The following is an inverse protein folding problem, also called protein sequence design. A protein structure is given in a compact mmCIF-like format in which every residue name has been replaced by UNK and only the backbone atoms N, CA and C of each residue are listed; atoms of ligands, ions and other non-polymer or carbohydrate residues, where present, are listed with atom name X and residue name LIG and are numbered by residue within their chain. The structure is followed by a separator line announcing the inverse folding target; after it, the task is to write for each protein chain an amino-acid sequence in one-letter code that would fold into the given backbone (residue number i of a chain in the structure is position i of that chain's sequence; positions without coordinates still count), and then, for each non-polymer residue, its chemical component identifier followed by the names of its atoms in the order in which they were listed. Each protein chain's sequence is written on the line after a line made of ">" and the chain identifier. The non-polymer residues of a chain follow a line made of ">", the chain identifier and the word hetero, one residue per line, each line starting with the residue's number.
data_IF_297642438906
#
_entry.id   IF_297642438906
#
_cell.length_a   1.000
_cell.length_b   1.000
_cell.length_c   1.000
_cell.angle_alpha   90.00
_cell.angle_beta   90.00
_cell.angle_gamma   90.00
#
_symmetry.space_group_name_H-M   'P 1'
#
loop_
_entity.id
_entity.type
_entity.pdbx_description
1 polymer ?
#
# COMPACT_ATOMS: atom_id res chain seq x y z
N UNK A 1 -23.76 -1.59 -10.59
CA UNK A 1 -22.08 -0.83 -10.57
C UNK A 1 -22.53 0.10 -9.40
N UNK A 2 -23.71 0.87 -8.68
CA UNK A 2 -23.44 1.55 -7.28
C UNK A 2 -23.47 0.98 -6.47
N UNK A 3 -23.36 -0.64 -5.71
CA UNK A 3 -23.12 -1.30 -4.99
C UNK A 3 -21.89 -1.78 -4.74
N UNK A 4 -21.03 -2.09 -6.14
CA UNK A 4 -19.86 -2.56 -5.82
C UNK A 4 -18.68 -1.15 -5.61
N UNK A 5 -19.17 0.00 -6.57
CA UNK A 5 -18.61 1.15 -6.17
C UNK A 5 -18.68 1.55 -4.55
N UNK A 6 -19.87 1.35 -4.01
CA UNK A 6 -19.91 1.87 -2.33
C UNK A 6 -19.53 0.89 -1.55
N UNK A 7 -18.92 -0.50 -2.04
CA UNK A 7 -17.97 -1.08 -1.34
C UNK A 7 -16.57 -1.22 -1.52
N UNK A 8 -16.16 -0.60 -2.57
CA UNK A 8 -14.82 0.08 -3.01
C UNK A 8 -14.28 1.34 -2.18
N UNK A 9 -15.24 2.04 -1.69
CA UNK A 9 -15.59 3.25 -1.36
C UNK A 9 -15.96 3.47 0.52
N UNK A 10 -15.53 1.77 0.91
CA UNK A 10 -15.72 1.51 2.23
C UNK A 10 -15.01 1.83 2.92
N UNK A 11 -14.47 2.79 4.34
CA UNK A 11 -13.47 3.06 5.17
C UNK A 11 -12.71 1.43 5.38
N UNK A 12 -13.68 0.53 6.02
CA UNK A 12 -13.44 -0.72 6.35
C UNK A 12 -12.09 -1.31 5.29
N UNK A 13 -12.97 -1.23 4.36
CA UNK A 13 -11.35 -2.08 2.97
C UNK A 13 -10.45 -1.15 3.37
N UNK A 14 -10.53 -0.03 3.59
CA UNK A 14 -8.86 1.24 3.59
C UNK A 14 -8.23 0.61 4.75
N UNK A 15 -9.01 0.27 6.19
CA UNK A 15 -8.15 -0.25 6.95
C UNK A 15 -7.79 -1.86 7.11
N UNK A 16 -8.40 -2.47 6.72
CA UNK A 16 -8.02 -3.62 6.71
C UNK A 16 -7.71 -4.45 5.74
N UNK A 17 -8.17 -4.27 4.90
CA UNK A 17 -7.73 -4.76 3.26
C UNK A 17 -7.02 -4.17 2.68
N UNK A 18 -6.16 -2.80 2.77
CA UNK A 18 -5.60 -1.73 1.90
C UNK A 18 -4.11 -1.96 2.51
N UNK A 19 -4.03 -2.38 3.41
CA UNK A 19 -2.87 -2.72 4.11
C UNK A 19 -1.88 -3.78 3.72
N UNK A 20 -2.75 -4.72 3.22
CA UNK A 20 -2.31 -6.47 2.90
C UNK A 20 -1.66 -6.08 1.44
N UNK A 21 -2.36 -5.02 0.56
CA UNK A 21 -1.75 -4.52 -0.70
C UNK A 21 -0.02 -4.42 -0.73
N UNK A 22 0.32 -3.88 0.28
CA UNK A 22 2.26 -3.56 0.68
C UNK A 22 2.92 -4.55 0.84
N UNK A 23 2.19 -5.90 1.11
CA UNK A 23 3.24 -7.25 1.07
C UNK A 23 2.23 -8.33 0.22
N UNK A 24 1.37 -7.74 -0.60
CA UNK A 24 0.61 -9.49 -1.14
C UNK A 24 1.29 -9.42 -2.32
N UNK A 25 2.18 -8.60 -3.23
CA UNK A 25 3.19 -9.41 -4.22
C UNK A 25 4.15 -10.30 -3.72
N UNK A 26 4.78 -9.86 -2.90
CA UNK A 26 5.92 -10.42 -2.48
C UNK A 26 5.40 -11.65 -1.77
N UNK A 27 4.61 -11.70 -0.99
CA UNK A 27 4.08 -12.57 -0.44
C UNK A 27 3.38 -13.82 -1.23
N UNK A 28 3.13 -13.52 -2.11
CA UNK A 28 2.15 -14.45 -3.01
C UNK A 28 3.48 -15.03 -3.91
N UNK A 29 3.92 -14.20 -4.60
CA UNK A 29 5.06 -14.34 -5.25
C UNK A 29 5.90 -15.32 -4.91
N UNK A 30 6.67 -15.37 -3.62
CA UNK A 30 6.98 -15.61 -2.16
C UNK A 30 6.53 -17.04 -2.19
N UNK A 31 5.54 -17.26 -2.10
CA UNK A 31 4.98 -18.41 -1.69
C UNK A 31 4.47 -19.11 -3.04
N UNK A 32 4.95 -18.89 -4.06
CA UNK A 32 4.96 -19.43 -5.89
C UNK A 32 6.73 -20.11 -5.66
N UNK A 33 7.49 -19.68 -5.14
CA UNK A 33 8.91 -19.68 -5.36
C UNK A 33 9.59 -20.84 -4.59
N UNK A 34 9.00 -20.76 -2.76
CA UNK A 34 9.58 -21.68 -2.20
C UNK A 34 8.51 -23.03 -2.19
N UNK A 35 9.63 -24.16 -1.64
CA UNK A 35 9.02 -25.38 -1.01
C UNK A 35 8.05 -25.75 0.43
N UNK A 36 8.77 -24.55 0.58
CA UNK A 36 8.37 -24.99 2.46
C UNK A 36 7.95 -23.58 2.85
N UNK A 37 6.31 -23.31 2.62
CA UNK A 37 5.64 -21.93 2.76
C UNK A 37 5.51 -21.94 4.68
N UNK A 38 6.33 -20.90 4.48
CA UNK A 38 5.91 -19.81 5.96
C UNK A 38 5.29 -18.98 6.40
N UNK A 39 3.82 -20.09 6.52
CA UNK A 39 2.83 -18.96 6.21
C UNK A 39 2.11 -18.25 7.48
N UNK A 40 3.19 -18.50 8.62
CA UNK A 40 3.08 -17.63 9.95
C UNK A 40 3.70 -16.30 10.32
N UNK A 41 5.41 -16.62 9.39
CA UNK A 41 5.68 -14.93 9.20
C UNK A 41 4.57 -14.20 7.78
N UNK A 42 3.93 -15.03 7.05
CA UNK A 42 2.74 -14.22 6.56
C UNK A 42 1.52 -13.31 7.44
N UNK A 43 1.09 -14.30 8.12
CA UNK A 43 0.31 -13.78 9.64
C UNK A 43 1.25 -12.68 10.18
N UNK A 44 1.97 -12.98 10.96
CA UNK A 44 2.73 -11.88 11.48
C UNK A 44 2.94 -10.13 10.58
N UNK A 45 3.38 -10.54 9.12
CA UNK A 45 3.52 -9.65 8.69
C UNK A 45 1.92 -8.36 8.32
N UNK A 46 0.75 -9.30 8.21
CA UNK A 46 -0.47 -9.27 7.91
C UNK A 46 -0.99 -7.97 9.25
N UNK A 47 -0.67 -8.84 10.20
CA UNK A 47 -0.59 -8.18 11.66
C UNK A 47 -0.45 -6.70 11.86
N UNK A 48 1.36 -6.80 10.85
CA UNK A 48 1.98 -5.57 11.61
C UNK A 48 1.69 -4.56 10.17
N UNK A 49 1.27 -4.86 9.12
CA UNK A 49 0.73 -3.99 7.72
C UNK A 49 -0.53 -3.37 8.43
N UNK A 50 -1.65 -3.93 9.11
CA UNK A 50 -2.98 -3.70 9.32
C UNK A 50 -2.24 -2.67 10.85
N UNK A 51 -1.86 -2.87 11.90
CA UNK A 51 -1.36 -2.31 13.04
C UNK A 51 -0.85 -1.11 12.61
N UNK A 52 -0.26 -1.00 11.65
CA UNK A 52 1.02 0.53 11.35
C UNK A 52 -0.47 1.04 10.56
N UNK A 53 -1.13 0.85 9.85
CA UNK A 53 -2.43 1.52 9.18
C UNK A 53 -3.00 2.45 10.18
N UNK A 54 -3.56 1.16 11.10
CA UNK A 54 -4.29 2.07 12.26
C UNK A 54 -3.60 2.73 13.54
N UNK A 55 -2.12 2.68 13.26
CA UNK A 55 -1.42 3.85 14.09
C UNK A 55 -1.38 5.00 13.08
N UNK A 56 -0.98 4.64 12.27
CA UNK A 56 -0.56 5.83 11.61
C UNK A 56 -1.67 7.28 10.58
N UNK A 57 -3.59 6.14 10.99
CA UNK A 57 -4.44 6.73 11.10
C UNK A 57 -4.52 7.91 12.45
N UNK A 58 -4.64 7.21 13.44
CA UNK A 58 -4.67 7.41 14.78
C UNK A 58 -4.16 8.62 15.15
N UNK A 59 -2.23 8.44 14.59
CA UNK A 59 -1.38 9.83 15.10
C UNK A 59 -1.81 11.09 14.01
N UNK A 60 -2.52 10.88 12.89
CA UNK A 60 -2.37 11.74 11.94
C UNK A 60 -3.77 12.78 12.32
N UNK A 61 -4.49 11.84 13.21
CA UNK A 61 -6.03 12.56 13.97
C UNK A 61 -5.18 13.39 15.32
N UNK A 62 -4.42 12.68 16.15
CA UNK A 62 -4.09 12.85 17.17
C UNK A 62 -2.86 14.29 17.17
N UNK A 63 -1.90 13.69 16.46
CA UNK A 63 -1.24 15.04 16.56
C UNK A 63 -1.05 16.15 15.15
N UNK A 64 -1.83 16.14 14.04
CA UNK A 64 -1.70 16.97 12.81
C UNK A 64 -3.34 17.55 12.99
N UNK A 65 -4.68 16.80 13.02
CA UNK A 65 -5.93 17.01 13.18
C UNK A 65 -6.19 18.15 14.91
N UNK A 66 -5.03 17.19 15.82
CA UNK A 66 -5.32 17.83 16.82
C UNK A 66 -6.52 17.37 17.66
N UNK A 67 -7.53 16.42 17.05
CA UNK A 67 -8.46 16.09 17.41
C UNK A 67 -8.67 14.36 18.23
N UNK A 68 -8.33 15.13 19.64
CA UNK A 68 -7.84 13.88 20.64
C UNK A 68 -9.13 12.78 20.79
N UNK A 69 -10.73 13.71 20.69
CA UNK A 69 -11.50 13.22 21.10
C UNK A 69 -12.07 11.54 19.85
N UNK A 70 -11.48 11.91 18.84
CA UNK A 70 -11.93 11.06 17.78
C UNK A 70 -10.78 10.00 17.83
N UNK A 71 -9.50 9.91 18.71
CA UNK A 71 -8.63 8.93 18.86
C UNK A 71 -8.64 7.61 20.38
N UNK A 72 -10.24 6.73 20.33
CA UNK A 72 -9.87 6.17 21.35
C UNK A 72 -8.27 5.56 21.92
N UNK A 73 -7.70 6.00 23.09
CA UNK A 73 -6.57 5.84 23.50
C UNK A 73 -5.99 4.23 23.19
N UNK A 74 -7.09 3.62 23.94
CA UNK A 74 -7.54 1.73 24.35
C UNK A 74 -6.90 1.32 22.49
N UNK A 75 -7.28 1.46 21.73
CA UNK A 75 -7.40 0.65 20.58
C UNK A 75 -6.11 1.35 20.10
N UNK A 76 -5.84 2.55 20.12
CA UNK A 76 -4.59 3.10 19.69
C UNK A 76 -3.52 2.13 20.32
N UNK A 77 -3.23 1.84 21.93
CA UNK A 77 -2.46 1.43 22.41
C UNK A 77 -2.35 -0.21 21.85
N UNK A 78 -3.33 -0.81 22.07
CA UNK A 78 -3.70 -1.91 21.59
C UNK A 78 -2.54 -2.68 20.18
N UNK A 79 -3.48 -1.34 19.06
CA UNK A 79 -2.81 -1.74 17.86
C UNK A 79 -0.99 -1.57 18.11
N UNK A 80 -0.41 -0.94 18.67
CA UNK A 80 1.04 -0.58 18.98
C UNK A 80 1.62 -2.15 19.32
N UNK A 81 0.67 -2.69 20.92
CA UNK A 81 1.37 -3.59 21.52
C UNK A 81 1.39 -4.78 20.10
N UNK A 82 0.13 -5.10 19.66
CA UNK A 82 0.07 -6.10 18.11
C UNK A 82 0.70 -5.99 17.38
N UNK A 83 1.72 -5.07 17.05
CA UNK A 83 2.68 -4.24 15.75
C UNK A 83 4.10 -4.50 16.51
N UNK A 84 4.17 -3.98 17.71
CA UNK A 84 5.78 -4.37 18.26
C UNK A 84 5.68 -6.01 18.75
N UNK A 85 4.60 -6.74 18.98
CA UNK A 85 4.74 -8.27 19.01
C UNK A 85 4.55 -8.80 18.18
N UNK A 86 3.88 -8.54 17.12
CA UNK A 86 4.02 -9.44 15.51
C UNK A 86 5.30 -9.09 15.34
N UNK A 87 5.84 -7.86 15.34
CA UNK A 87 7.53 -7.49 14.67
C UNK A 87 8.19 -8.39 15.52
N UNK A 88 8.41 -8.11 17.09
CA UNK A 88 9.22 -9.46 17.75
C UNK A 88 9.28 -10.54 17.50
N UNK A 89 7.87 -11.50 16.89
CA UNK A 89 8.09 -12.54 16.81
C UNK A 89 7.84 -13.09 15.62
N UNK A 90 7.80 -11.83 14.30
CA UNK A 90 8.38 -12.19 13.31
C UNK A 90 10.13 -12.15 13.08
N UNK A 91 10.44 -11.31 14.04
CA UNK A 91 12.30 -10.89 13.54
C UNK A 91 12.99 -12.62 14.38
N UNK A 92 12.15 -13.19 15.65
CA UNK A 92 12.54 -14.63 15.91
C UNK A 92 12.21 -15.56 14.94
N UNK A 93 11.70 -15.41 13.79
CA UNK A 93 11.30 -16.49 12.93
C UNK A 93 12.08 -16.14 11.49
N UNK A 94 13.05 -14.91 11.63
CA UNK A 94 13.62 -14.91 10.18
C UNK A 94 14.54 -13.78 10.21
N UNK A 95 15.50 -14.33 9.18
CA UNK A 95 16.63 -13.15 9.04
C UNK A 95 16.87 -12.33 9.52
N UNK A 96 17.99 -11.56 10.28
CA UNK A 96 18.22 -10.53 10.80
C UNK A 96 17.69 -9.48 9.76
N UNK A 97 18.61 -9.59 8.51
CA UNK A 97 18.56 -8.33 7.72
C UNK A 97 17.21 -8.07 7.03
N UNK A 98 16.09 -8.99 7.22
CA UNK A 98 14.97 -8.12 7.36
C UNK A 98 14.05 -7.62 8.87
N UNK A 99 14.67 -7.76 9.78
CA UNK A 99 14.46 -7.22 10.80
C UNK A 99 15.19 -6.18 11.33
N UNK A 100 15.92 -5.40 10.22
CA UNK A 100 16.72 -4.53 10.13
C UNK A 100 15.76 -3.50 9.57
N UNK A 101 15.16 -3.65 8.20
CA UNK A 101 14.49 -3.25 7.42
C UNK A 101 13.18 -2.91 8.00
N UNK A 102 12.26 -4.29 8.39
CA UNK A 102 11.40 -3.86 9.14
C UNK A 102 11.31 -2.70 10.25
N UNK A 103 12.28 -3.05 11.13
CA UNK A 103 12.89 -1.83 12.50
C UNK A 103 12.78 -0.37 11.71
N UNK A 104 13.65 -0.26 11.00
CA UNK A 104 13.45 1.08 10.42
C UNK A 104 11.76 1.63 9.88
N UNK A 105 10.75 0.23 9.24
CA UNK A 105 9.71 0.83 8.75
C UNK A 105 8.98 0.97 9.72
N UNK A 106 9.29 0.52 11.08
CA UNK A 106 8.54 0.67 12.17
C UNK A 106 8.73 2.02 13.33
N UNK A 107 10.22 2.17 12.76
CA UNK A 107 10.39 3.60 13.29
C UNK A 107 10.24 4.82 12.06
N UNK A 108 9.83 5.01 11.28
CA UNK A 108 9.57 5.71 10.40
C UNK A 108 7.91 6.03 10.19
N UNK A 109 6.79 4.87 10.83
CA UNK A 109 5.49 4.94 11.60
C UNK A 109 5.77 6.21 12.51
N UNK A 110 6.86 6.26 13.41
CA UNK A 110 6.41 6.77 14.45
C UNK A 110 6.88 8.23 14.23
N UNK A 111 7.97 8.11 13.49
CA UNK A 111 8.94 9.49 13.71
C UNK A 111 8.58 10.45 12.90
N UNK A 112 7.58 9.86 11.87
CA UNK A 112 6.69 10.89 10.44
C UNK A 112 5.94 11.90 11.34
N UNK A 113 5.57 11.55 12.88
CA UNK A 113 4.36 12.54 13.47
C UNK A 113 5.27 13.46 14.86
N UNK A 114 6.44 12.30 15.34
CA UNK A 114 7.05 13.27 16.22
C UNK A 114 8.56 12.31 16.74
N UNK A 115 9.40 13.23 16.35
CA UNK A 115 10.36 14.63 16.94
C UNK A 115 9.82 14.84 15.70
N UNK A 116 9.88 14.54 13.78
CA UNK A 116 10.21 15.17 12.99
C UNK A 116 9.28 15.85 12.32
N UNK A 117 7.86 15.99 12.73
CA UNK A 117 6.64 16.66 11.78
C UNK A 117 6.56 16.39 9.95
N UNK A 118 7.01 14.95 9.58
CA UNK A 118 7.46 15.05 8.61
C UNK A 118 5.67 15.21 7.24
N UNK A 119 4.77 14.93 8.37
CA UNK A 119 3.74 14.62 7.05
C UNK A 119 3.17 15.95 6.55
N UNK A 120 2.99 15.36 4.93
CA UNK A 120 2.37 16.53 3.95
C UNK A 120 3.88 17.02 3.48
N UNK A 121 5.21 16.80 3.64
CA UNK A 121 6.35 16.99 3.39
C UNK A 121 7.06 15.99 2.11
N UNK A 122 7.76 16.28 1.00
CA UNK A 122 8.48 15.13 -0.07
C UNK A 122 9.35 14.29 0.86
N UNK A 123 9.75 14.67 2.30
CA UNK A 123 10.35 13.09 2.33
C UNK A 123 9.17 12.55 3.20
N UNK A 124 7.80 12.60 3.53
CA UNK A 124 6.77 11.60 4.24
C UNK A 124 6.62 10.87 2.39
N UNK A 125 6.41 12.23 1.52
CA UNK A 125 6.15 11.34 -0.20
C UNK A 125 7.38 10.33 -0.84
N UNK A 126 8.29 9.87 -0.23
CA UNK A 126 9.82 9.17 -0.30
C UNK A 126 10.09 8.72 0.22
N UNK A 127 9.48 8.58 1.69
CA UNK A 127 9.86 7.53 2.59
C UNK A 127 8.38 6.48 3.06
N UNK A 128 7.13 6.97 2.29
CA UNK A 128 6.09 6.52 2.23
C UNK A 128 6.21 5.14 1.18
N UNK A 129 6.73 6.12 -0.11
CA UNK A 129 6.60 5.36 -1.77
C UNK A 129 8.01 3.98 -1.27
N UNK A 130 9.28 4.59 -0.59
CA UNK A 130 10.11 3.34 -0.32
C UNK A 130 9.52 2.40 0.82
N UNK A 131 8.94 2.69 1.77
CA UNK A 131 8.34 1.45 2.97
C UNK A 131 7.55 0.53 2.41
N UNK A 132 6.08 1.33 1.80
CA UNK A 132 4.46 0.65 1.64
C UNK A 132 4.60 -0.23 -0.35
N UNK A 133 5.93 0.98 -1.26
CA UNK A 133 5.88 0.08 -1.99
C UNK A 133 7.22 -0.51 -2.59
N UNK A 134 8.33 -0.27 -1.89
CA UNK A 134 9.36 -1.20 -2.54
C UNK A 134 9.48 -2.30 -1.06
N UNK A 135 9.82 -1.80 0.41
CA UNK A 135 10.28 -2.54 0.93
C UNK A 135 9.76 -3.36 1.56
N UNK A 136 8.61 -3.28 1.89
CA UNK A 136 7.48 -4.65 2.99
C UNK A 136 7.25 -5.65 1.58
N UNK A 137 7.09 -5.49 0.37
CA UNK A 137 7.19 -6.13 -0.48
C UNK A 137 8.52 -7.40 -0.71
N UNK A 138 9.10 -6.38 -0.50
CA UNK A 138 10.60 -7.70 -0.54
C UNK A 138 11.29 -8.15 0.87
N UNK A 139 10.85 -7.42 1.77
CA UNK A 139 10.26 -8.36 2.80
C UNK A 139 9.67 -9.84 3.48
N UNK A 140 8.46 -9.47 2.54
CA UNK A 140 7.27 -10.00 2.24
C UNK A 140 7.94 -11.88 1.13
N UNK A 141 8.36 -11.39 0.48
CA UNK A 141 9.27 -11.98 -0.63
C UNK A 141 10.36 -13.02 0.47
N UNK A 142 11.40 -12.04 0.93
CA UNK A 142 12.46 -12.92 1.12
C UNK A 142 12.22 -13.96 2.39
N UNK A 143 10.62 -13.04 3.31
CA UNK A 143 10.56 -14.21 4.42
C UNK A 143 10.08 -15.62 3.89
N UNK A 144 9.37 -16.04 2.75
CA UNK A 144 9.20 -17.07 2.00
C UNK A 144 10.77 -17.83 1.16
N UNK A 145 11.25 -16.91 0.58
CA UNK A 145 12.41 -17.69 -0.10
C UNK A 145 13.60 -17.35 0.14
N UNK A 146 14.09 -16.93 1.31
CA UNK A 146 15.31 -16.46 2.06
C UNK A 146 16.35 -15.77 1.15
N UNK A 147 15.71 -15.15 -0.06
CA UNK A 147 16.68 -14.75 -1.59
C UNK A 147 16.13 -13.70 -1.95
N UNK A 148 16.78 -12.26 -2.34
CA UNK A 148 15.91 -11.58 -3.21
C UNK A 148 16.68 -11.70 -4.79
N UNK A 149 16.17 -11.69 -6.03
CA UNK A 149 16.48 -12.07 -6.88
C UNK A 149 16.30 -10.43 -7.61
N UNK A 150 17.47 -9.96 -8.90
CA UNK A 150 17.38 -8.92 -9.66
C UNK A 150 15.58 -9.02 -10.30
N UNK A 151 15.38 -10.33 -10.79
CA UNK A 151 13.97 -10.63 -11.32
C UNK A 151 13.27 -10.31 -10.60
N UNK A 152 13.01 -10.42 -9.14
CA UNK A 152 11.81 -10.12 -8.31
C UNK A 152 12.11 -8.41 -8.27
N UNK A 153 12.68 -7.60 -8.06
CA UNK A 153 13.43 -6.46 -7.76
C UNK A 153 12.54 -5.47 -9.42
N UNK A 154 12.84 -6.03 -10.27
CA UNK A 154 12.22 -5.27 -11.33
C UNK A 154 10.24 -5.61 -11.49
N UNK A 155 9.95 -6.84 -11.00
CA UNK A 155 8.45 -6.98 -11.22
C UNK A 155 7.79 -6.04 -10.20
N UNK A 156 8.57 -5.45 -9.20
CA UNK A 156 7.76 -4.32 -8.36
C UNK A 156 7.81 -3.22 -8.22
N UNK A 157 8.51 -2.70 -9.70
CA UNK A 157 8.31 -1.44 -10.71
C UNK A 157 7.03 -0.80 -10.97
N UNK A 158 6.50 -1.80 -11.81
CA UNK A 158 5.11 -1.25 -11.66
C UNK A 158 4.10 -0.93 -10.39
N UNK A 159 4.53 -1.69 -9.63
CA UNK A 159 3.46 -1.66 -8.20
C UNK A 159 3.82 0.14 -7.70
N UNK A 160 5.89 -0.17 -7.46
CA UNK A 160 6.12 1.24 -6.97
C UNK A 160 5.31 2.65 -7.89
N UNK A 161 5.35 2.50 -9.07
CA UNK A 161 5.06 3.28 -10.22
C UNK A 161 3.49 3.94 -9.28
N UNK A 162 2.66 2.51 -9.43
CA UNK A 162 1.42 2.51 -9.07
C UNK A 162 1.31 3.31 -7.28
N UNK A 163 1.91 3.32 -6.38
CA UNK A 163 2.14 3.91 -5.33
C UNK A 163 2.88 4.96 -5.44
N UNK A 164 3.40 5.76 -6.55
CA UNK A 164 3.85 7.06 -6.45
C UNK A 164 2.33 7.60 -6.82
N UNK A 165 2.02 7.52 -7.78
CA UNK A 165 0.65 7.87 -8.57
C UNK A 165 -0.50 8.20 -7.68
N UNK A 166 -0.73 7.02 -6.74
CA UNK A 166 -1.58 7.12 -5.46
C UNK A 166 -1.36 8.19 -4.41
N UNK A 167 0.06 8.09 -4.16
CA UNK A 167 0.35 9.28 -3.17
C UNK A 167 0.52 10.81 -3.66
N UNK A 168 0.81 10.49 -4.77
CA UNK A 168 0.56 12.12 -5.20
C UNK A 168 -0.83 12.71 -5.39
N UNK A 169 -2.59 12.09 -5.56
CA UNK A 169 -3.40 12.52 -5.75
C UNK A 169 -4.06 12.21 -4.24
N UNK A 170 -3.21 11.29 -3.41
CA UNK A 170 -3.48 11.08 -2.26
C UNK A 170 -3.41 12.47 -1.56
N UNK A 171 -2.15 13.29 -1.44
CA UNK A 171 -1.74 14.20 -1.09
C UNK A 171 -2.52 15.73 -1.65
N UNK A 172 -2.48 15.38 -3.04
CA UNK A 172 -3.71 16.77 -3.62
C UNK A 172 -4.62 16.58 -2.92
N UNK A 173 -5.35 15.30 -3.29
CA UNK A 173 -6.85 15.59 -2.20
C UNK A 173 -6.59 15.89 -1.02
N UNK A 174 -5.95 15.87 -0.03
CA UNK A 174 -5.54 15.69 1.93
C UNK A 174 -5.21 17.00 1.37
N UNK A 175 -4.71 18.19 0.43
CA UNK A 175 -4.04 19.36 0.64
C UNK A 175 -5.20 20.47 0.54
N UNK A 176 -6.52 19.98 -0.28
CA UNK A 176 -7.40 20.40 -0.70
C UNK A 176 -8.62 20.64 0.34
N UNK A 177 -8.44 19.62 1.32
CA UNK A 177 -9.15 19.56 2.90
C UNK A 177 -8.90 20.44 3.95
N UNK A 178 -7.38 20.67 3.76
CA UNK A 178 -6.79 21.51 4.79
C UNK A 178 -6.46 23.23 4.53
N UNK A 179 -6.26 23.38 2.66
CA UNK A 179 -6.42 24.81 2.62
C UNK A 179 -7.60 25.28 2.00
N UNK A 180 -7.87 24.59 1.74
CA UNK A 180 -9.36 24.49 0.43
C UNK A 180 -9.07 26.13 -0.68
N UNK A 181 -8.04 25.37 -1.11
CA UNK A 181 -7.48 25.98 -2.11
C UNK A 181 -7.06 25.38 -3.17
N UNK A 182 -7.67 25.29 -4.53
CA UNK A 182 -7.55 24.47 -5.25
C UNK A 182 -5.76 24.30 -5.97
N UNK A 183 -5.39 23.31 -5.99
CA UNK A 183 -4.06 22.60 -6.72
C UNK A 183 -3.97 22.50 -7.83
N UNK A 184 -2.43 22.53 -8.29
CA UNK A 184 -2.35 22.97 -9.73
C UNK A 184 -2.75 21.44 -10.54
N UNK A 185 -3.36 21.67 -11.33
CA UNK A 185 -4.06 20.67 -12.02
C UNK A 185 -2.95 19.43 -12.58
N UNK A 186 -1.75 19.74 -12.67
CA UNK A 186 -0.36 19.47 -12.79
C UNK A 186 -0.18 18.10 -12.24
N UNK A 187 -0.14 17.75 -10.94
CA UNK A 187 -0.50 16.83 -9.74
C UNK A 187 -1.42 15.70 -9.92
N UNK A 188 -2.43 16.03 -10.46
CA UNK A 188 -3.44 15.07 -10.84
C UNK A 188 -2.81 14.47 -12.10
N UNK A 189 -2.80 15.05 -12.90
CA UNK A 189 -2.33 14.54 -14.15
C UNK A 189 -1.35 13.45 -14.17
N UNK A 190 0.12 13.75 -13.74
CA UNK A 190 1.20 13.37 -13.19
C UNK A 190 0.57 11.58 -12.03
N UNK A 191 -0.17 11.96 -11.11
CA UNK A 191 -0.65 11.02 -10.67
C UNK A 191 -1.15 10.15 -11.46
N UNK A 192 -2.26 10.49 -12.35
CA UNK A 192 -2.53 9.26 -13.32
C UNK A 192 -1.93 8.81 -14.57
N UNK A 193 -0.36 9.65 -15.14
CA UNK A 193 -0.20 9.18 -15.78
C UNK A 193 0.77 8.08 -15.44
N UNK A 194 1.71 8.23 -13.72
CA UNK A 194 2.52 7.14 -13.36
C UNK A 194 1.01 6.05 -12.72
N UNK A 195 -0.07 6.25 -12.20
CA UNK A 195 -0.67 5.23 -12.30
C UNK A 195 -1.16 4.12 -13.01
N UNK A 196 -1.72 4.64 -14.58
CA UNK A 196 -1.77 3.96 -15.63
C UNK A 196 -0.53 3.91 -16.51
N UNK A 197 0.73 4.23 -16.01
CA UNK A 197 1.99 3.36 -16.73
C UNK A 197 2.46 2.44 -15.92
N UNK A 198 1.84 2.25 -14.56
CA UNK A 198 1.96 0.95 -14.36
C UNK A 198 1.28 -0.46 -15.05
N UNK A 199 0.01 -0.17 -15.86
CA UNK A 199 -0.49 -1.17 -16.40
C UNK A 199 0.52 -1.91 -17.21
N UNK A 200 0.78 -1.11 -18.43
CA UNK A 200 1.48 -1.80 -19.45
C UNK A 200 2.74 -2.42 -18.82
N UNK A 201 3.24 -1.68 -18.05
CA UNK A 201 5.03 -2.16 -17.25
C UNK A 201 4.73 -3.18 -16.46
N UNK A 202 3.26 -3.95 -16.24
CA UNK A 202 3.21 -5.07 -15.44
C UNK A 202 2.76 -5.67 -16.09
N UNK A 203 1.95 -5.65 -17.32
CA UNK A 203 1.50 -6.60 -18.49
C UNK A 203 3.10 -7.32 -19.12
N UNK A 204 3.55 -6.46 -19.46
CA UNK A 204 5.28 -6.87 -20.10
C UNK A 204 6.23 -7.45 -19.13
N UNK A 205 6.38 -7.45 -17.68
CA UNK A 205 6.57 -8.06 -16.63
C UNK A 205 6.12 -9.43 -16.53
N UNK A 206 4.81 -9.89 -16.46
CA UNK A 206 4.01 -10.70 -16.34
C UNK A 206 3.90 -12.18 -17.47
N UNK A 207 5.05 -11.48 -18.61
CA UNK A 207 5.39 -12.62 -19.51
C UNK A 207 6.32 -13.36 -18.98
N UNK A 208 6.17 -14.66 -19.50
CA UNK A 208 5.38 -15.62 -20.14
C UNK A 208 4.82 -15.95 -18.97
N UNK A 209 3.56 -16.26 -19.56
CA UNK A 209 2.31 -16.69 -18.90
C UNK A 209 2.70 -18.20 -18.75
N UNK A 210 2.50 -19.34 -17.87
CA UNK A 210 1.54 -20.43 -17.83
C UNK A 210 0.34 -20.84 -18.36
N UNK A 211 -0.28 -19.71 -18.28
CA UNK A 211 -1.94 -19.95 -18.59
C UNK A 211 -2.44 -18.94 -19.99
N UNK A 212 -1.55 -19.22 -20.80
CA UNK A 212 -2.32 -18.75 -22.23
C UNK A 212 -2.15 -17.29 -22.07
N UNK A 213 -1.75 -16.66 -21.29
CA UNK A 213 -1.75 -15.39 -21.02
C UNK A 213 -3.36 -14.74 -20.57
N UNK A 214 -4.51 -16.00 -20.75
CA UNK A 214 -5.68 -15.34 -20.14
C UNK A 214 -5.45 -14.46 -18.60
N UNK A 215 -4.52 -14.72 -17.53
CA UNK A 215 -4.71 -14.22 -16.19
C UNK A 215 -3.72 -12.93 -16.74
N UNK A 216 -3.01 -12.32 -17.65
CA UNK A 216 -2.30 -11.03 -17.83
C UNK A 216 -3.63 -10.51 -18.70
N UNK A 217 -4.45 -10.86 -19.22
CA UNK A 217 -5.51 -10.04 -20.14
C UNK A 217 -6.73 -9.27 -19.00
N UNK A 218 -6.91 -10.67 -18.42
CA UNK A 218 -7.99 -10.67 -16.90
C UNK A 218 -7.41 -9.22 -16.18
N UNK A 219 -5.86 -8.97 -15.72
CA UNK A 219 -5.09 -8.28 -15.40
C UNK A 219 -5.27 -6.58 -15.71
N UNK A 220 -5.06 -6.97 -16.99
CA UNK A 220 -5.11 -5.56 -17.60
C UNK A 220 -6.63 -5.21 -17.81
N UNK A 221 -7.76 -6.02 -18.52
CA UNK A 221 -8.82 -5.16 -18.17
C UNK A 221 -9.83 -4.82 -17.00
N UNK A 222 -9.64 -5.65 -15.94
CA UNK A 222 -10.05 -5.28 -14.52
C UNK A 222 -9.35 -4.13 -13.93
N UNK A 223 -8.62 -4.52 -13.97
CA UNK A 223 -7.68 -2.90 -13.46
C UNK A 223 -7.75 -1.65 -14.43
N UNK A 224 -7.18 -1.23 -15.44
CA UNK A 224 -8.21 -0.83 -16.75
C UNK A 224 -8.97 -0.11 -16.01
N UNK A 225 -10.63 -1.04 -15.64
CA UNK A 225 -11.56 -0.37 -15.49
C UNK A 225 -11.33 0.11 -14.09
N UNK A 226 -10.88 -0.50 -13.54
CA UNK A 226 -10.64 0.09 -11.53
C UNK A 226 -10.01 1.21 -11.65
N UNK A 227 -9.03 1.56 -12.40
CA UNK A 227 -8.48 2.57 -12.77
C UNK A 227 -9.18 3.89 -13.46
N UNK A 228 -10.53 3.40 -14.19
CA UNK A 228 -10.94 4.66 -14.77
C UNK A 228 -11.80 6.01 -13.65
N UNK A 229 -12.22 5.53 -12.78
CA UNK A 229 -12.42 6.60 -11.83
C UNK A 229 -11.80 7.68 -11.07
N UNK A 230 -10.17 7.81 -11.08
CA UNK A 230 -8.94 8.22 -11.30
C UNK A 230 -8.98 9.35 -11.91
N UNK A 231 -9.66 9.27 -13.35
CA UNK A 231 -9.94 10.07 -14.33
C UNK A 231 -10.70 11.33 -14.24
N UNK A 232 -11.61 11.39 -12.86
CA UNK A 232 -12.60 12.19 -12.35
C UNK A 232 -12.42 12.87 -11.47
N UNK A 233 -12.01 14.60 -12.17
CA UNK A 233 -11.49 14.87 -10.52
C UNK A 233 -13.17 15.63 -9.31
N UNK A 234 -12.44 15.82 -8.35
CA UNK A 234 -13.56 16.17 -7.25
C UNK A 234 -13.21 17.11 -6.32
N UNK A 235 -14.18 17.67 -5.77
CA UNK A 235 -14.60 18.81 -5.04
C UNK A 235 -14.84 18.97 -3.83
N UNK A 236 -15.94 18.27 -3.71
CA UNK A 236 -16.55 17.83 -2.86
C UNK A 236 -16.57 17.22 -1.84
N UNK A 237 -16.50 17.41 -0.48
CA UNK A 237 -15.67 17.10 0.81
C UNK A 237 -15.94 15.47 1.03
N UNK A 238 -17.24 15.61 0.88
CA UNK A 238 -17.71 13.75 1.21
C UNK A 238 -17.39 12.66 -0.28
N UNK A 239 -17.31 13.51 -1.62
CA UNK A 239 -17.20 12.76 -2.30
C UNK A 239 -15.27 12.51 -2.43
N UNK A 240 -14.41 13.23 -1.64
CA UNK A 240 -13.58 13.34 -1.92
C UNK A 240 -12.72 12.45 -1.11
N UNK A 241 -13.46 12.48 0.23
CA UNK A 241 -13.00 11.29 1.32
C UNK A 241 -13.22 9.52 0.53
N UNK A 242 -14.57 9.67 -0.69
CA UNK A 242 -14.44 8.33 -0.82
C UNK A 242 -13.60 8.31 -2.01
N UNK A 243 -13.15 8.90 -2.47
CA UNK A 243 -11.85 9.33 -3.55
C UNK A 243 -10.82 8.46 -2.88
N UNK A 244 -10.58 9.17 -2.04
CA UNK A 244 -9.35 9.00 -0.90
C UNK A 244 -9.47 7.06 -0.52
N UNK A 245 -11.25 6.50 -0.02
CA UNK A 245 -10.89 5.41 0.19
C UNK A 245 -10.95 4.12 -1.04
N UNK A 246 -11.44 5.02 -2.56
CA UNK A 246 -11.07 3.83 -3.29
C UNK A 246 -9.65 3.98 -3.72
N UNK A 247 -8.73 4.79 -3.68
CA UNK A 247 -7.72 4.85 -4.11
C UNK A 247 -7.38 3.55 -3.68
N UNK A 248 -7.21 3.05 -2.56
CA UNK A 248 -6.82 2.24 -1.41
C UNK A 248 -7.19 0.84 -1.57
N UNK A 249 -8.26 0.69 -2.18
CA UNK A 249 -9.30 -0.52 -2.73
C UNK A 249 -8.49 -0.47 -4.51
N UNK A 250 -8.11 0.93 -5.19
CA UNK A 250 -7.44 0.37 -6.54
C UNK A 250 -6.21 -0.28 -6.26
N UNK A 251 -4.92 -0.19 -5.22
CA UNK A 251 -4.07 -0.59 -4.56
C UNK A 251 -4.03 -1.67 -4.63
N UNK A 252 -5.04 -2.12 -3.78
CA UNK A 252 -5.45 -3.56 -3.32
C UNK A 252 -5.78 -4.67 -4.59
N UNK A 253 -6.54 -3.99 -5.43
CA UNK A 253 -7.13 -5.06 -6.21
C UNK A 253 -5.65 -5.20 -7.20
N UNK A 254 -4.78 -4.10 -8.01
CA UNK A 254 -3.77 -4.11 -8.67
C UNK A 254 -3.02 -5.28 -7.77
N UNK A 255 -2.43 -4.78 -6.92
CA UNK A 255 -1.45 -5.65 -6.27
C UNK A 255 -1.88 -7.72 -5.86
N UNK A 256 -2.84 -7.30 -5.93
CA UNK A 256 -3.51 -8.94 -6.13
C UNK A 256 -3.88 -9.75 -7.34
N UNK A 257 -4.30 -8.68 -8.46
CA UNK A 257 -4.80 -9.11 -9.61
C UNK A 257 -3.38 -8.97 -10.65
N UNK A 258 -1.99 -8.34 -9.60
CA UNK A 258 -0.85 -8.26 -10.74
C UNK A 258 -0.18 -10.08 -10.32
N UNK A 259 -0.09 -9.80 -8.71
CA UNK A 259 0.62 -11.27 -8.08
C UNK A 259 -0.37 -12.68 -8.57
N UNK A 260 -1.37 -12.33 -9.11
CA UNK A 260 -1.73 -13.65 -9.59
C UNK A 260 -1.16 -13.96 -10.96
N UNK A 261 -1.94 -12.43 -11.85
CA UNK A 261 -0.54 -11.97 -12.94
C UNK A 261 1.13 -13.01 -13.03
N UNK A 262 1.81 -12.76 -11.99
CA UNK A 262 3.14 -13.38 -12.43
C UNK A 262 3.04 -14.89 -11.74
N UNK A 263 2.16 -15.42 -11.07
CA UNK A 263 1.83 -16.97 -10.94
C UNK A 263 1.54 -17.84 -11.67
N UNK A 264 0.25 -17.41 -12.63
CA UNK A 264 0.00 -17.64 -13.77
C UNK A 264 -0.11 -17.33 -14.93
#
# INVERSE_FOLDING_TARGET
>A
MTTLLKVLQNPLLKIFLSPISVIAIGAITGLNNTNSPKWLSIVYLALIAISSQLIDHFFHQKQIRRNPNATPELILFISEVVLIGAGILFALSNHWILNVLLAFYLLYIHIQYKPFVMVNTFYQFILTVFFNGFVLNCVAYYSQTATITTKYITLLVPFVLLVIGITIESMHLKYSFIRRKPQPVLYHWTAIALAFAALPIAFYLALPSKSYYLVQLVFVVFNGFIMLPLLVSVNNEKRLQNKLNYLNAVLLLFSLFYALALVF
#
